data_IF_488324975598
#
_entry.id   IF_488324975598
#
_cell.length_a   1.000
_cell.length_b   1.000
_cell.length_c   1.000
_cell.angle_alpha   90.00
_cell.angle_beta   90.00
_cell.angle_gamma   90.00
#
_symmetry.space_group_name_H-M   'P 1'
#
loop_
_entity.id
_entity.type
_entity.pdbx_description
1 polymer ?
#
# COMPACT_ATOMS: atom_id res chain seq x y z
N UNK A 1 15.36 0.32 14.27
CA UNK A 1 14.51 -1.10 13.37
C UNK A 1 14.16 -0.77 12.48
N UNK A 2 12.61 0.38 12.79
CA UNK A 2 11.85 0.77 12.03
C UNK A 2 11.86 1.63 10.96
N UNK A 3 13.34 2.56 10.59
CA UNK A 3 14.07 3.07 10.03
C UNK A 3 14.49 2.08 8.61
N UNK A 4 15.11 1.23 8.89
CA UNK A 4 16.09 0.83 8.87
C UNK A 4 14.98 -0.71 7.54
N UNK A 5 13.83 -0.99 8.22
CA UNK A 5 12.57 -2.10 7.62
C UNK A 5 12.07 -1.04 6.07
N UNK A 6 11.90 0.21 6.61
CA UNK A 6 11.21 1.18 5.79
C UNK A 6 11.73 1.42 4.60
N UNK A 7 13.42 1.91 5.16
CA UNK A 7 14.45 1.88 3.59
C UNK A 7 14.81 0.41 2.72
N UNK A 8 14.64 -0.60 3.34
CA UNK A 8 14.71 -1.51 2.65
C UNK A 8 13.44 -1.72 2.22
N UNK A 9 12.33 -1.49 2.25
CA UNK A 9 10.86 -1.98 1.71
C UNK A 9 10.65 -0.40 0.49
N UNK A 10 10.98 0.49 0.90
CA UNK A 10 11.50 1.17 0.20
C UNK A 10 12.36 1.01 -1.60
N UNK A 11 13.26 0.97 -0.77
CA UNK A 11 14.58 -0.10 -2.09
C UNK A 11 14.22 -1.18 -2.85
N UNK A 12 13.44 -1.70 -2.13
CA UNK A 12 12.71 -3.30 -2.91
C UNK A 12 11.49 -2.82 -3.63
N UNK A 13 10.61 -1.89 -3.31
CA UNK A 13 8.95 -1.02 -3.93
C UNK A 13 9.78 -0.36 -5.07
N UNK A 14 11.24 -0.01 -5.16
CA UNK A 14 11.38 0.82 -6.54
C UNK A 14 12.32 -0.08 -7.15
N UNK A 15 12.96 -0.80 -6.63
CA UNK A 15 13.59 -1.92 -7.54
C UNK A 15 12.42 -2.92 -8.62
N UNK A 16 11.18 -2.98 -7.96
CA UNK A 16 10.24 -3.82 -8.62
C UNK A 16 9.75 -2.78 -9.74
N UNK A 17 9.88 -1.49 -9.17
CA UNK A 17 8.93 -0.20 -10.10
C UNK A 17 9.86 -0.34 -11.59
N UNK A 18 11.07 -0.04 -10.75
CA UNK A 18 12.46 -0.45 -12.01
C UNK A 18 12.30 -1.41 -13.02
N UNK A 19 12.32 -3.07 -12.13
CA UNK A 19 12.20 -4.12 -13.23
C UNK A 19 11.18 -4.31 -14.41
N UNK A 20 10.19 -3.55 -13.48
CA UNK A 20 8.56 -3.69 -14.63
C UNK A 20 8.73 -2.45 -15.85
N UNK A 21 9.59 -1.10 -15.49
CA UNK A 21 9.48 -0.01 -16.44
C UNK A 21 10.64 -0.87 -17.58
N UNK A 22 11.89 -1.78 -17.09
CA UNK A 22 12.68 -1.96 -18.11
C UNK A 22 12.05 -3.37 -18.66
N UNK A 23 11.71 -3.98 -18.03
CA UNK A 23 11.35 -5.37 -18.54
C UNK A 23 9.79 -5.99 -18.74
N UNK A 24 9.05 -4.74 -18.31
CA UNK A 24 7.29 -4.66 -18.40
C UNK A 24 6.91 -5.55 -19.63
N UNK A 25 7.97 -5.07 -20.63
CA UNK A 25 6.89 -5.36 -22.45
C UNK A 25 7.07 -7.11 -22.15
N UNK A 26 8.81 -7.44 -22.01
CA UNK A 26 9.05 -8.87 -21.83
C UNK A 26 8.45 -9.48 -21.10
N UNK A 27 8.26 -9.25 -19.82
CA UNK A 27 7.20 -10.18 -19.18
C UNK A 27 5.84 -10.29 -19.87
N UNK A 28 5.44 -9.23 -20.26
CA UNK A 28 3.91 -9.21 -20.77
C UNK A 28 4.14 -10.35 -22.26
N UNK A 29 5.09 -10.08 -23.03
CA UNK A 29 5.34 -10.73 -23.97
C UNK A 29 5.30 -12.68 -23.86
N UNK A 30 6.38 -12.70 -22.80
CA UNK A 30 6.43 -14.64 -21.83
C UNK A 30 5.27 -14.76 -21.25
N UNK A 31 4.10 -14.07 -20.95
CA UNK A 31 2.81 -14.33 -20.45
C UNK A 31 1.63 -14.52 -21.73
N UNK A 32 1.49 -14.00 -22.74
CA UNK A 32 0.72 -14.16 -23.89
C UNK A 32 1.64 -13.68 -25.37
N UNK A 33 1.24 -14.83 -26.24
CA UNK A 33 0.87 -14.68 -27.61
C UNK A 33 0.79 -13.76 -28.74
N UNK A 34 -0.60 -13.21 -27.54
CA UNK A 34 -1.56 -12.57 -28.51
C UNK A 34 -1.30 -11.42 -28.56
N UNK A 35 -1.90 -10.65 -29.52
CA UNK A 35 -1.42 -9.24 -30.15
C UNK A 35 -2.46 -8.27 -29.33
N UNK A 36 -4.17 -8.26 -29.21
CA UNK A 36 -4.26 -7.30 -28.74
C UNK A 36 -4.78 -7.67 -27.06
N UNK A 37 -3.94 -8.66 -26.56
CA UNK A 37 -4.45 -8.89 -25.20
C UNK A 37 -2.74 -7.91 -24.20
N UNK A 38 -1.81 -8.40 -25.51
CA UNK A 38 -0.46 -7.48 -24.52
C UNK A 38 -0.76 -6.04 -25.27
N UNK A 39 -1.51 -5.41 -26.23
CA UNK A 39 -1.36 -4.21 -26.18
C UNK A 39 -2.13 -3.82 -25.07
N UNK A 40 -3.47 -4.34 -24.93
CA UNK A 40 -4.11 -3.73 -23.78
C UNK A 40 -3.53 -4.02 -22.01
N UNK A 41 -2.84 -4.94 -21.92
CA UNK A 41 -1.55 -5.21 -20.46
C UNK A 41 -0.51 -3.99 -20.63
N UNK A 42 0.07 -3.36 -21.90
CA UNK A 42 0.75 -2.61 -22.18
C UNK A 42 0.34 -0.90 -21.99
N UNK A 43 -1.50 -1.09 -21.95
CA UNK A 43 -2.29 0.20 -21.54
C UNK A 43 -1.47 0.15 -19.84
N UNK A 44 -1.94 -0.56 -19.49
CA UNK A 44 -1.46 -1.21 -17.51
C UNK A 44 -0.41 -1.11 -16.64
N UNK A 45 0.41 -1.46 -18.23
CA UNK A 45 1.55 -1.56 -17.14
C UNK A 45 2.63 -0.08 -16.67
N UNK A 46 1.83 0.68 -16.92
CA UNK A 46 1.85 2.27 -16.11
C UNK A 46 1.78 2.22 -14.18
N UNK A 47 0.07 1.43 -14.05
CA UNK A 47 -0.27 1.02 -12.63
C UNK A 47 0.56 0.04 -12.11
N UNK A 48 1.07 -1.14 -12.60
CA UNK A 48 1.75 -2.35 -12.01
C UNK A 48 3.43 -1.30 -11.95
N UNK A 49 3.80 -0.16 -12.09
CA UNK A 49 4.89 0.40 -11.85
C UNK A 49 4.68 1.38 -10.73
N UNK A 50 3.84 2.09 -10.58
CA UNK A 50 3.39 2.49 -9.24
C UNK A 50 2.48 1.84 -8.02
N UNK A 51 1.73 0.89 -8.59
CA UNK A 51 1.32 0.20 -6.82
C UNK A 51 2.19 -0.32 -5.65
N UNK A 52 3.64 -0.88 -6.50
CA UNK A 52 4.73 -1.04 -5.20
C UNK A 52 4.80 0.38 -4.68
N UNK A 53 5.09 1.01 -5.41
CA UNK A 53 5.40 2.19 -4.08
C UNK A 53 4.76 2.55 -3.12
N UNK A 54 3.35 2.94 -3.58
CA UNK A 54 1.97 3.22 -2.67
C UNK A 54 1.42 1.82 -1.98
N UNK A 55 1.92 0.54 -2.22
CA UNK A 55 1.46 -0.07 -1.64
C UNK A 55 1.92 -0.97 -0.16
N UNK A 56 3.79 0.06 -0.30
CA UNK A 56 4.66 -0.43 0.53
C UNK A 56 4.19 -0.09 2.29
N UNK A 57 3.82 1.59 1.97
CA UNK A 57 3.36 2.05 3.41
C UNK A 57 2.36 1.26 3.65
N UNK A 58 1.64 0.74 3.51
CA UNK A 58 0.40 -0.18 4.04
C UNK A 58 0.71 -1.42 4.69
N UNK A 59 1.48 -1.93 3.91
CA UNK A 59 2.53 -3.15 4.59
C UNK A 59 3.46 -2.77 5.96
N UNK A 60 4.05 -1.93 5.51
CA UNK A 60 5.33 -1.76 6.55
C UNK A 60 4.63 -1.14 7.64
N UNK A 61 3.62 -0.52 7.42
CA UNK A 61 2.57 -0.15 9.33
C UNK A 61 1.58 -1.22 9.45
N UNK A 62 1.24 -2.42 8.50
CA UNK A 62 0.43 -3.29 9.06
C UNK A 62 1.42 -3.90 10.06
N UNK A 63 2.38 -4.57 9.34
CA UNK A 63 3.19 -5.34 10.15
C UNK A 63 4.13 -4.76 11.89
N UNK A 64 4.15 -3.16 11.57
CA UNK A 64 4.35 -2.72 13.08
C UNK A 64 3.09 -2.77 14.09
N UNK A 65 2.10 -2.22 13.76
CA UNK A 65 0.51 -2.78 14.56
C UNK A 65 -0.06 -4.25 14.67
N UNK A 66 0.40 -4.90 13.39
CA UNK A 66 0.35 -6.79 14.46
C UNK A 66 1.55 -7.30 15.38
N UNK A 67 3.13 -6.39 15.04
CA UNK A 67 3.94 -6.48 16.15
C UNK A 67 3.32 -6.06 17.59
N UNK A 68 2.86 -4.87 17.37
CA UNK A 68 2.17 -4.19 18.52
C UNK A 68 0.77 -4.98 19.27
N UNK A 69 0.35 -5.78 18.57
CA UNK A 69 -1.06 -6.98 18.72
C UNK A 69 -2.35 -5.55 18.84
N UNK A 70 -2.07 -4.08 18.33
CA UNK A 70 -3.39 -3.49 18.30
C UNK A 70 -4.45 -3.30 17.11
N UNK A 71 -4.58 -4.82 16.96
CA UNK A 71 -5.55 -5.30 16.15
C UNK A 71 -6.91 -4.40 15.80
N UNK A 72 -7.26 -3.42 17.09
CA UNK A 72 -8.36 -3.18 17.48
C UNK A 72 -8.35 -1.67 15.74
N UNK A 73 -6.96 -0.92 16.19
CA UNK A 73 -6.88 0.50 15.57
C UNK A 73 -6.72 -0.17 13.79
N UNK A 74 -6.28 -1.26 13.52
CA UNK A 74 -6.26 -1.89 12.27
C UNK A 74 -7.23 -2.23 11.57
N UNK A 75 -8.52 -2.46 12.75
CA UNK A 75 -9.54 -2.78 11.84
C UNK A 75 -10.63 -1.27 11.69
N UNK A 76 -10.51 -0.45 12.42
CA UNK A 76 -10.76 0.77 12.20
C UNK A 76 -10.35 1.62 10.94
N UNK A 77 -9.27 1.54 10.60
CA UNK A 77 -8.57 2.11 9.40
C UNK A 77 -8.72 1.34 8.24
N UNK A 78 -9.08 0.09 8.61
CA UNK A 78 -9.82 -0.54 7.27
C UNK A 78 -10.53 -0.37 6.55
N UNK A 79 -11.87 -0.48 8.24
CA UNK A 79 -12.95 -0.38 7.79
C UNK A 79 -13.63 1.39 6.98
N UNK A 80 -12.53 2.32 7.30
CA UNK A 80 -12.42 3.83 6.63
C UNK A 80 -11.60 3.50 4.98
N UNK A 81 -10.98 2.53 5.18
CA UNK A 81 -10.02 2.60 3.56
C UNK A 81 -11.16 1.69 2.49
N UNK A 82 -12.10 0.88 3.39
CA UNK A 82 -13.11 0.68 2.49
C UNK A 82 -13.94 1.29 1.73
N UNK A 83 -14.38 2.05 3.22
CA UNK A 83 -15.42 3.23 2.58
C UNK A 83 -15.10 4.05 1.64
N UNK A 84 -13.61 4.64 2.13
CA UNK A 84 -13.18 5.60 0.65
C UNK A 84 -13.11 4.95 -0.71
N UNK A 85 -12.49 3.24 -0.54
CA UNK A 85 -12.64 2.58 -2.20
C UNK A 85 -13.97 2.67 -2.19
N UNK A 86 -15.05 2.41 -2.01
CA UNK A 86 -16.58 1.98 -2.10
C UNK A 86 -16.70 2.72 -2.70
N UNK A 87 -16.75 4.38 -2.76
CA UNK A 87 -17.08 5.49 -3.30
C UNK A 87 -15.74 5.96 -4.32
N UNK A 88 -14.96 5.54 -4.16
CA UNK A 88 -13.74 5.79 -5.39
C UNK A 88 -14.36 5.03 -6.10
N UNK A 89 -14.98 3.67 -6.19
CA UNK A 89 -15.21 2.57 -7.63
C UNK A 89 -16.66 3.46 -7.76
N UNK A 90 -17.20 4.32 -7.15
CA UNK A 90 -18.40 4.61 -7.62
C UNK A 90 -18.56 5.86 -8.54
N UNK A 91 -17.55 6.40 -8.09
CA UNK A 91 -17.24 8.02 -9.21
C UNK A 91 -16.32 7.32 -10.00
N UNK A 92 -15.33 6.64 -9.98
CA UNK A 92 -14.23 6.53 -10.85
C UNK A 92 -14.49 5.70 -11.86
N UNK A 93 -14.67 4.06 -11.71
CA UNK A 93 -15.20 2.99 -12.48
C UNK A 93 -15.93 3.69 -13.74
N UNK A 94 -17.23 3.84 -13.19
CA UNK A 94 -18.24 4.44 -14.16
C UNK A 94 -17.96 5.30 -15.40
N UNK A 95 -16.27 6.34 -14.85
CA UNK A 95 -15.98 7.49 -15.93
C UNK A 95 -14.86 7.17 -16.63
N UNK A 96 -13.96 5.84 -16.21
CA UNK A 96 -12.80 6.10 -15.96
C UNK A 96 -12.82 3.92 -16.46
N UNK A 97 -13.81 3.33 -16.45
CA UNK A 97 -13.82 1.78 -16.86
C UNK A 97 -12.39 1.58 -16.04
N UNK A 98 -11.67 0.49 -16.39
CA UNK A 98 -11.07 -0.07 -15.79
C UNK A 98 -9.79 0.35 -15.64
N UNK A 99 -9.46 2.02 -15.70
CA UNK A 99 -7.96 2.37 -15.39
C UNK A 99 -9.00 3.35 -13.69
N UNK A 100 -10.39 3.29 -13.85
CA UNK A 100 -10.95 3.62 -12.96
C UNK A 100 -10.72 2.77 -11.49
N UNK A 101 -10.82 1.31 -11.95
CA UNK A 101 -10.77 0.44 -10.71
C UNK A 101 -9.37 0.15 -10.52
N UNK A 102 -8.27 0.55 -11.19
CA UNK A 102 -7.01 0.72 -10.98
C UNK A 102 -6.88 1.91 -9.83
N UNK A 103 -7.45 3.10 -10.18
CA UNK A 103 -7.05 4.26 -9.25
C UNK A 103 -7.47 4.12 -8.42
N UNK A 104 -9.23 3.26 -8.15
CA UNK A 104 -10.04 2.84 -7.08
C UNK A 104 -9.09 2.45 -6.09
N UNK A 105 -8.21 1.37 -6.77
CA UNK A 105 -7.45 0.39 -5.90
C UNK A 105 -5.77 0.94 -5.03
N UNK A 106 -5.57 1.79 -5.93
CA UNK A 106 -4.37 2.95 -5.60
C UNK A 106 -4.93 3.89 -4.77
N UNK A 107 -6.30 4.22 -4.78
CA UNK A 107 -6.80 5.08 -3.47
C UNK A 107 -6.58 4.51 -1.87
N UNK A 108 -7.84 3.04 -2.03
CA UNK A 108 -7.24 2.30 -1.45
C UNK A 108 -5.98 1.72 -0.25
N UNK A 109 -4.79 1.71 -1.17
CA UNK A 109 -3.76 1.07 -0.53
C UNK A 109 -3.01 1.92 0.04
N UNK A 110 -3.36 3.34 -0.78
CA UNK A 110 -3.30 4.71 0.12
C UNK A 110 -3.51 4.69 1.62
N UNK A 111 -4.43 4.95 1.17
CA UNK A 111 -5.86 5.14 2.43
C UNK A 111 -5.43 4.21 3.74
N UNK A 112 -5.42 3.50 3.53
CA UNK A 112 -4.77 1.70 4.34
C UNK A 112 -3.29 2.64 5.02
N UNK A 113 -2.47 3.18 4.32
CA UNK A 113 -0.93 3.29 4.60
C UNK A 113 -0.97 4.58 4.86
N UNK A 114 -2.01 5.75 5.02
CA UNK A 114 -2.13 6.82 5.61
C UNK A 114 -3.24 6.62 7.08
N UNK A 115 -3.96 5.89 7.03
CA UNK A 115 -4.51 5.67 8.19
C UNK A 115 -3.91 5.52 9.34
N UNK A 116 -2.94 4.18 9.32
CA UNK A 116 -2.10 3.38 9.88
C UNK A 116 -0.54 4.35 10.51
N UNK A 117 -0.45 5.58 9.43
CA UNK A 117 0.58 6.28 9.74
C UNK A 117 -0.15 7.80 10.82
N UNK A 118 -1.42 8.18 10.73
CA UNK A 118 -2.24 8.76 11.49
C UNK A 118 -2.39 8.23 12.89
N UNK A 119 -2.89 6.94 12.58
CA UNK A 119 -2.91 6.01 14.28
C UNK A 119 -1.50 5.88 14.82
N UNK A 120 0.03 6.10 14.24
CA UNK A 120 0.96 5.45 14.83
C UNK A 120 1.79 6.34 15.70
N UNK A 121 1.39 7.68 15.96
CA UNK A 121 1.60 8.25 17.11
C UNK A 121 1.00 8.34 18.01
N UNK A 122 -0.54 7.84 18.17
CA UNK A 122 -1.26 7.45 18.91
C UNK A 122 -0.62 6.42 19.98
N UNK A 123 -0.24 5.00 19.30
CA UNK A 123 0.08 4.06 19.66
C UNK A 123 1.57 4.66 19.83
N UNK A 124 2.43 5.33 19.70
CA UNK A 124 4.01 5.41 20.40
C UNK A 124 3.20 6.36 21.65
N UNK A 125 2.71 6.55 21.81
CA UNK A 125 1.99 7.54 23.23
C UNK A 125 1.59 6.45 24.13
N UNK A 126 0.44 6.08 23.61
CA UNK A 126 0.06 4.95 24.27
C UNK A 126 0.77 3.73 25.34
N UNK A 127 2.01 3.68 24.34
CA UNK A 127 3.03 2.27 25.03
C UNK A 127 4.11 2.91 25.99
N UNK A 128 4.49 4.76 25.51
CA UNK A 128 5.31 4.64 26.18
C UNK A 128 5.00 5.05 27.79
N UNK A 129 3.63 5.78 27.70
CA UNK A 129 2.97 5.71 29.67
C UNK A 129 3.60 4.83 29.97
N UNK A 130 3.21 3.56 29.79
CA UNK A 130 3.51 2.72 30.68
C UNK A 130 4.54 2.00 31.21
N UNK A 131 5.40 2.64 30.97
CA UNK A 131 7.38 2.46 31.84
C UNK A 131 6.58 2.40 33.40
N UNK A 132 6.62 1.43 34.13
CA UNK A 132 6.53 1.79 35.45
C UNK A 132 7.51 2.73 36.15
N UNK A 133 7.05 3.88 36.65
CA UNK A 133 8.26 4.59 37.43
C UNK A 133 9.25 4.07 38.32
N UNK A 134 10.34 3.21 37.92
CA UNK A 134 10.92 2.55 38.11
C UNK A 134 11.26 3.36 40.20
N UNK A 135 10.65 3.31 41.30
CA UNK A 135 10.65 3.81 42.27
C UNK A 135 12.47 3.53 42.63
N UNK A 136 12.88 5.23 43.01
CA UNK A 136 14.45 5.33 43.22
C UNK A 136 14.53 4.99 44.46
N UNK A 137 16.06 5.07 44.84
CA UNK A 137 16.74 4.87 46.05
C UNK A 137 17.58 6.51 46.37
#
# INVERSE_FOLDING_TARGET
>A
MVRLTTLWALALAVLYSVIFWIAGEAIIRSFTDIVEIRALAMGFLHWLIVMPVIAVWSYQFDGIFIGATKTAAMMWTMILAFAVYAVALLVLVPRFGNHGLWGAMMIFLAMRGIGLALCYPWLVRNQIGDTPREIGP
#
